data_IF_082494090347
#
_entry.id   IF_082494090347
#
_cell.length_a   1.000
_cell.length_b   1.000
_cell.length_c   1.000
_cell.angle_alpha   90.00
_cell.angle_beta   90.00
_cell.angle_gamma   90.00
#
_symmetry.space_group_name_H-M   'P 1'
#
loop_
_entity.id
_entity.type
_entity.pdbx_description
1 polymer ?
#
# COMPACT_ATOMS: atom_id res chain seq x y z
N UNK A 1 -9.73 -1.66 -30.36
CA UNK A 1 -9.17 -1.86 -29.13
C UNK A 1 -9.86 -3.34 -28.83
N UNK A 2 -9.51 -4.33 -28.74
CA UNK A 2 -9.35 -5.85 -28.33
C UNK A 2 -9.49 -5.51 -26.82
N UNK A 3 -10.54 -6.04 -26.33
CA UNK A 3 -10.75 -5.70 -24.71
C UNK A 3 -9.99 -6.89 -24.57
N UNK A 4 -9.41 -6.67 -23.32
CA UNK A 4 -8.12 -6.97 -22.83
C UNK A 4 -8.73 -8.78 -22.09
N UNK A 5 -8.35 -9.58 -22.39
CA UNK A 5 -9.01 -10.89 -21.59
C UNK A 5 -8.92 -10.80 -20.16
N UNK A 6 -10.06 -11.19 -19.37
CA UNK A 6 -9.92 -11.29 -17.93
C UNK A 6 -8.67 -12.25 -17.26
N UNK A 7 -7.74 -11.26 -16.25
CA UNK A 7 -6.76 -11.88 -15.80
C UNK A 7 -7.06 -13.27 -14.91
N UNK A 8 -8.28 -13.19 -14.45
CA UNK A 8 -8.90 -14.24 -13.51
C UNK A 8 -9.52 -15.30 -13.44
N UNK A 9 -9.01 -16.62 -14.06
CA UNK A 9 -9.94 -17.55 -14.35
C UNK A 9 -11.23 -17.86 -13.69
N UNK A 10 -11.55 -18.71 -14.11
CA UNK A 10 -12.93 -19.25 -13.19
C UNK A 10 -12.79 -19.68 -11.59
N UNK A 11 -11.73 -20.35 -11.73
CA UNK A 11 -11.10 -20.89 -10.41
C UNK A 11 -10.49 -19.84 -9.67
N UNK A 12 -10.16 -18.82 -10.19
CA UNK A 12 -9.62 -17.85 -9.15
C UNK A 12 -11.20 -17.21 -8.19
N UNK A 13 -11.80 -16.86 -9.47
CA UNK A 13 -13.42 -16.37 -8.86
C UNK A 13 -13.69 -16.87 -8.03
N UNK A 14 -13.57 -18.12 -8.08
CA UNK A 14 -14.64 -19.47 -7.07
C UNK A 14 -13.96 -19.50 -5.95
N UNK A 15 -12.57 -19.60 -6.11
CA UNK A 15 -11.94 -19.50 -4.65
C UNK A 15 -11.91 -17.96 -3.45
N UNK A 16 -11.56 -16.72 -4.35
CA UNK A 16 -11.92 -15.42 -4.26
C UNK A 16 -13.81 -15.67 -3.43
N UNK A 17 -14.43 -15.71 -4.35
CA UNK A 17 -15.91 -15.92 -3.68
C UNK A 17 -15.81 -16.73 -2.48
N UNK A 18 -15.34 -17.93 -1.91
CA UNK A 18 -14.79 -18.35 -0.56
C UNK A 18 -14.31 -17.64 0.63
N UNK A 19 -12.93 -16.75 -0.17
CA UNK A 19 -12.69 -15.84 0.79
C UNK A 19 -13.63 -14.95 1.30
N UNK A 20 -14.61 -13.89 0.14
CA UNK A 20 -15.69 -13.41 0.27
C UNK A 20 -16.57 -13.84 1.51
N UNK A 21 -17.12 -14.79 1.58
CA UNK A 21 -18.18 -15.77 1.88
C UNK A 21 -17.31 -15.55 3.50
N UNK A 22 -16.44 -15.81 3.75
CA UNK A 22 -15.93 -15.86 5.23
C UNK A 22 -15.53 -14.65 6.08
N UNK A 23 -15.97 -13.47 5.43
CA UNK A 23 -15.40 -12.00 5.33
C UNK A 23 -16.88 -11.83 5.60
N UNK A 24 -17.23 -11.38 7.47
CA UNK A 24 -18.56 -10.61 7.66
C UNK A 24 -18.72 -9.25 6.89
N UNK A 25 -17.71 -8.39 7.16
CA UNK A 25 -17.75 -7.08 6.37
C UNK A 25 -17.53 -6.75 4.81
N UNK A 26 -17.72 -8.09 4.22
CA UNK A 26 -17.73 -7.92 2.62
C UNK A 26 -19.60 -7.63 2.21
N UNK A 27 -20.61 -7.56 3.13
CA UNK A 27 -21.74 -7.51 2.57
C UNK A 27 -22.30 -5.62 3.22
N UNK A 28 -20.69 -4.85 4.09
CA UNK A 28 -21.32 -3.94 4.15
C UNK A 28 -20.79 -2.76 2.60
N UNK A 29 -19.32 -3.48 2.48
CA UNK A 29 -18.46 -2.81 1.29
C UNK A 29 -19.04 -3.22 0.00
N UNK A 30 -19.63 -4.42 -0.07
CA UNK A 30 -21.06 -4.52 -1.46
C UNK A 30 -22.03 -3.63 -1.11
N UNK A 31 -22.91 -2.82 -0.13
CA UNK A 31 -23.80 -2.13 -0.13
C UNK A 31 -23.17 -1.59 -0.72
N UNK A 32 -22.10 -0.60 0.39
CA UNK A 32 -21.79 0.85 0.06
C UNK A 32 -21.01 0.97 -1.59
N UNK A 33 -20.33 0.15 -2.21
CA UNK A 33 -19.95 0.20 -3.66
C UNK A 33 -21.48 0.48 -4.46
N UNK A 34 -22.79 -0.80 -3.84
CA UNK A 34 -23.75 -0.31 -4.71
C UNK A 34 -24.53 0.81 -4.92
N UNK A 35 -24.28 1.82 -3.62
CA UNK A 35 -24.65 3.13 -3.18
C UNK A 35 -23.85 4.24 -4.07
N UNK A 36 -22.51 3.58 -4.10
CA UNK A 36 -21.62 5.00 -4.65
C UNK A 36 -22.33 5.25 -5.84
N UNK A 37 -22.39 6.42 -6.43
CA UNK A 37 -22.69 7.34 -7.28
C UNK A 37 -21.17 7.73 -7.71
N UNK A 38 -20.52 7.64 -7.31
CA UNK A 38 -18.75 8.17 -8.15
C UNK A 38 -18.12 6.92 -7.92
N UNK A 39 -18.52 5.93 -9.10
CA UNK A 39 -17.80 5.02 -9.91
C UNK A 39 -17.09 5.71 -10.66
N UNK A 40 -15.31 5.30 -10.09
CA UNK A 40 -14.03 5.51 -10.69
C UNK A 40 -13.58 4.50 -11.80
N UNK A 41 -13.41 4.40 -12.79
CA UNK A 41 -13.06 3.16 -13.29
C UNK A 41 -11.73 3.10 -13.84
N UNK A 42 -10.60 2.81 -13.97
CA UNK A 42 -9.64 2.99 -14.27
C UNK A 42 -9.10 2.78 -16.01
N UNK A 43 -8.00 4.20 -16.33
CA UNK A 43 -7.62 4.32 -17.71
C UNK A 43 -7.85 3.36 -18.33
N UNK A 44 -8.55 3.41 -19.41
CA UNK A 44 -8.54 2.38 -20.72
C UNK A 44 -7.37 2.82 -21.32
N UNK A 45 -5.71 2.18 -21.42
CA UNK A 45 -4.72 1.57 -22.34
C UNK A 45 -3.97 1.53 -21.75
N UNK A 46 -2.35 1.84 -22.32
CA UNK A 46 -0.90 1.44 -21.60
C UNK A 46 -1.11 2.44 -20.12
N UNK A 47 -0.26 2.34 -19.30
CA UNK A 47 0.25 2.82 -18.21
C UNK A 47 1.14 3.57 -18.83
N UNK A 48 0.97 4.90 -17.82
CA UNK A 48 1.70 6.08 -18.04
C UNK A 48 3.07 6.37 -17.26
N UNK A 49 2.89 4.97 -16.34
CA UNK A 49 4.30 4.77 -15.39
C UNK A 49 5.02 3.80 -16.63
N UNK A 50 6.44 4.11 -16.04
CA UNK A 50 7.17 2.85 -17.20
C UNK A 50 8.41 2.40 -15.78
N UNK A 51 7.79 0.94 -15.84
CA UNK A 51 8.21 0.73 -14.44
C UNK A 51 9.98 0.20 -15.22
N UNK A 52 11.28 0.32 -14.56
CA UNK A 52 12.39 -0.47 -14.66
C UNK A 52 12.73 -1.18 -13.57
N UNK A 53 13.99 -2.01 -13.19
CA UNK A 53 14.40 -2.35 -12.10
C UNK A 53 16.31 -2.12 -11.92
N UNK A 54 16.21 -2.37 -10.92
CA UNK A 54 17.73 -1.88 -10.60
C UNK A 54 17.80 -3.35 -9.24
N UNK A 55 19.10 -3.58 -9.39
CA UNK A 55 19.91 -4.59 -8.59
C UNK A 55 20.41 -3.59 -7.02
N UNK A 56 19.35 -3.43 -5.69
CA UNK A 56 19.97 -3.42 -4.32
C UNK A 56 20.03 -4.61 -3.30
N UNK A 57 21.04 -4.50 -2.87
CA UNK A 57 21.39 -5.50 -1.88
C UNK A 57 21.37 -6.94 -2.56
N UNK A 58 22.20 -6.96 -3.84
CA UNK A 58 21.39 -8.45 -4.78
C UNK A 58 20.45 -8.44 -5.04
N UNK A 59 19.04 -8.07 -4.67
CA UNK A 59 18.20 -7.85 -4.97
C UNK A 59 17.93 -7.38 -6.48
N UNK A 60 16.91 -8.00 -7.09
CA UNK A 60 16.28 -7.34 -8.35
C UNK A 60 15.13 -6.35 -7.70
N UNK A 61 15.27 -5.46 -7.94
CA UNK A 61 13.62 -4.45 -7.52
C UNK A 61 13.37 -3.41 -8.55
N UNK A 62 11.72 -3.56 -8.52
CA UNK A 62 11.09 -2.76 -9.93
C UNK A 62 10.83 -1.51 -9.27
N UNK A 63 11.06 -0.49 -9.87
CA UNK A 63 10.76 0.65 -9.40
C UNK A 63 10.26 1.62 -10.88
N UNK A 64 9.54 3.22 -10.64
CA UNK A 64 9.56 4.01 -11.36
C UNK A 64 10.31 5.15 -11.06
N UNK A 65 10.85 6.11 -12.39
CA UNK A 65 10.89 7.47 -11.83
C UNK A 65 9.82 8.18 -13.00
N UNK A 66 9.70 9.69 -12.60
CA UNK A 66 9.07 10.85 -13.63
C UNK A 66 9.05 12.33 -12.65
N UNK A 67 8.38 12.79 -13.04
CA UNK A 67 7.83 13.91 -12.76
C UNK A 67 8.91 15.07 -12.98
N UNK A 68 9.03 16.42 -12.35
CA UNK A 68 9.74 17.40 -12.65
C UNK A 68 10.99 17.46 -11.79
N UNK A 69 12.12 17.03 -12.36
CA UNK A 69 13.73 17.32 -11.34
C UNK A 69 13.31 18.56 -10.55
N UNK A 70 13.18 19.30 -10.85
CA UNK A 70 13.11 20.72 -9.48
C UNK A 70 11.67 20.63 -8.90
N UNK A 71 10.90 19.44 -8.75
CA UNK A 71 9.75 19.27 -7.78
C UNK A 71 10.26 18.75 -6.58
N UNK A 72 9.27 18.80 -5.10
CA UNK A 72 9.94 17.81 -4.15
C UNK A 72 9.57 16.53 -4.38
N UNK A 73 11.03 15.91 -3.82
CA UNK A 73 10.91 14.52 -4.08
C UNK A 73 10.06 13.83 -3.44
N UNK A 74 8.90 12.79 -4.25
CA UNK A 74 8.00 11.84 -3.52
C UNK A 74 7.94 10.73 -3.99
N UNK A 75 8.15 9.55 -2.89
CA UNK A 75 8.69 8.16 -2.81
C UNK A 75 7.55 6.98 -2.76
N UNK A 76 6.66 6.70 -2.95
CA UNK A 76 5.70 5.54 -3.38
C UNK A 76 6.25 4.46 -3.08
N UNK A 77 5.91 3.88 -2.28
CA UNK A 77 6.02 2.39 -2.08
C UNK A 77 4.70 1.72 -2.29
N UNK A 78 4.72 0.56 -2.58
CA UNK A 78 3.58 -0.64 -3.34
C UNK A 78 3.42 -1.13 -2.14
N UNK A 79 1.88 -1.47 -2.22
CA UNK A 79 1.23 -1.81 -1.24
C UNK A 79 0.73 -3.68 -1.23
N UNK A 80 0.01 -4.12 -0.16
CA UNK A 80 0.05 -5.36 -0.62
C UNK A 80 -1.63 -5.64 -1.06
N UNK A 81 -2.73 -6.19 -1.67
CA UNK A 81 -2.07 -7.24 -2.92
C UNK A 81 -1.49 -6.69 -3.77
N UNK A 82 -1.23 -5.51 -4.61
CA UNK A 82 -0.67 -4.40 -5.54
C UNK A 82 0.64 -4.47 -5.51
N UNK A 83 1.07 -3.69 -7.34
CA UNK A 83 2.29 -3.57 -6.99
C UNK A 83 2.59 -1.65 -7.48
N UNK A 84 3.17 -1.10 -7.46
CA UNK A 84 3.36 0.57 -7.68
C UNK A 84 2.73 0.83 -9.41
N UNK A 85 2.25 0.13 -10.06
CA UNK A 85 1.13 0.81 -10.94
C UNK A 85 0.07 0.60 -10.69
N UNK A 86 -0.18 0.60 -9.27
CA UNK A 86 -1.84 1.18 -8.73
C UNK A 86 -1.56 3.00 -8.37
N UNK A 87 -0.26 3.35 -8.50
CA UNK A 87 -0.48 4.78 -8.51
C UNK A 87 -0.07 5.45 -9.92
N UNK A 88 -0.67 4.14 -11.00
CA UNK A 88 -0.48 4.79 -12.48
C UNK A 88 -1.66 5.91 -12.79
N UNK A 89 -2.92 6.10 -11.67
CA UNK A 89 -3.84 6.82 -12.30
C UNK A 89 -3.69 8.19 -11.59
N UNK A 90 -2.63 8.32 -10.47
CA UNK A 90 -2.56 9.43 -9.87
C UNK A 90 -0.97 10.32 -10.38
N UNK A 91 -0.23 9.37 -11.20
CA UNK A 91 0.91 9.65 -11.46
C UNK A 91 0.59 10.63 -12.18
N UNK A 92 0.24 10.83 -13.52
CA UNK A 92 0.73 12.44 -14.17
C UNK A 92 0.13 13.67 -13.27
N UNK A 93 -0.89 13.98 -12.38
CA UNK A 93 -0.79 14.77 -11.46
C UNK A 93 -0.08 14.96 -10.37
N UNK A 94 0.80 14.11 -10.47
CA UNK A 94 1.63 13.84 -9.38
C UNK A 94 2.93 14.42 -9.89
N UNK A 95 3.26 14.68 -11.21
CA UNK A 95 3.82 14.55 -11.85
C UNK A 95 4.11 16.07 -12.40
N UNK A 96 3.40 16.45 -12.50
CA UNK A 96 3.03 18.26 -12.74
C UNK A 96 3.54 19.08 -11.61
N UNK A 97 3.90 18.46 -10.42
CA UNK A 97 4.28 19.44 -9.09
C UNK A 97 5.90 18.23 -8.33
N UNK A 98 5.84 17.31 -8.75
CA UNK A 98 7.14 16.41 -8.28
C UNK A 98 7.63 16.22 -9.03
N UNK A 99 9.16 15.62 -8.29
CA UNK A 99 9.79 14.20 -8.69
C UNK A 99 9.60 13.19 -8.12
N UNK A 100 9.11 12.18 -8.80
CA UNK A 100 8.32 11.00 -8.74
C UNK A 100 9.32 9.59 -8.98
N UNK A 101 8.97 9.04 -7.52
CA UNK A 101 10.05 8.05 -7.51
C UNK A 101 8.50 6.75 -6.87
N UNK A 102 8.82 5.27 -7.84
CA UNK A 102 7.96 4.22 -6.93
C UNK A 102 8.39 3.09 -6.92
N UNK A 103 8.55 2.58 -5.40
CA UNK A 103 9.32 1.21 -5.29
C UNK A 103 8.43 0.14 -5.03
N UNK A 104 8.34 -0.63 -5.84
CA UNK A 104 7.77 -2.37 -5.65
C UNK A 104 8.55 -2.94 -4.19
N UNK A 105 8.42 -2.77 -2.94
CA UNK A 105 8.69 -3.18 -1.85
C UNK A 105 9.64 -4.39 -1.69
N UNK A 106 10.84 -5.15 -1.04
CA UNK A 106 11.23 -6.29 -1.75
C UNK A 106 10.31 -7.29 -0.91
N UNK A 107 9.90 -8.13 -2.37
CA UNK A 107 8.82 -9.30 -1.95
C UNK A 107 7.79 -9.06 -2.49
N UNK A 108 7.20 -7.77 -2.78
CA UNK A 108 6.31 -7.13 -2.69
C UNK A 108 6.35 -7.23 -4.56
N UNK A 109 4.93 -6.27 -4.94
CA UNK A 109 5.00 -6.57 -6.19
C UNK A 109 5.72 -7.33 -7.44
N UNK A 110 6.71 -6.81 -8.71
CA UNK A 110 7.52 -7.88 -9.05
C UNK A 110 9.30 -8.14 -8.42
N UNK A 111 9.08 -6.72 -7.28
CA UNK A 111 10.34 -6.95 -6.45
C UNK A 111 11.00 -8.36 -6.04
N UNK A 112 11.96 -8.72 -5.98
CA UNK A 112 12.81 -9.65 -5.59
C UNK A 112 12.68 -9.66 -4.09
N UNK A 113 12.45 -11.37 -3.63
CA UNK A 113 12.38 -11.37 -1.60
C UNK A 113 11.73 -12.58 -1.73
N UNK A 114 12.30 -13.16 -0.70
CA UNK A 114 11.33 -14.28 0.03
C UNK A 114 11.46 -14.17 1.58
N UNK A 115 11.12 -15.22 2.58
CA UNK A 115 10.82 -14.92 3.88
C UNK A 115 11.50 -14.12 4.55
N UNK A 116 13.07 -14.01 3.75
CA UNK A 116 14.27 -13.55 4.43
C UNK A 116 13.98 -11.84 4.56
N UNK A 117 12.90 -11.39 3.94
CA UNK A 117 12.60 -10.01 3.82
C UNK A 117 11.30 -9.22 4.33
N UNK A 118 10.75 -10.35 5.05
CA UNK A 118 9.11 -9.96 5.45
C UNK A 118 9.23 -9.78 6.79
N UNK A 119 10.28 -8.67 7.10
CA UNK A 119 10.49 -8.08 8.69
C UNK A 119 10.26 -6.79 8.25
N UNK A 120 9.69 -5.70 8.89
CA UNK A 120 9.81 -4.13 8.97
C UNK A 120 11.85 -3.90 8.50
N UNK A 121 12.42 -4.17 9.79
CA UNK A 121 14.02 -4.42 9.59
C UNK A 121 14.44 -4.68 8.26
N UNK A 122 14.19 -5.50 7.96
CA UNK A 122 15.06 -6.08 6.50
C UNK A 122 14.40 -5.47 5.42
N UNK A 123 13.01 -4.91 5.57
CA UNK A 123 12.76 -4.03 4.31
C UNK A 123 13.00 -3.21 4.41
N UNK A 124 12.99 -2.05 5.63
CA UNK A 124 13.55 -0.76 6.03
C UNK A 124 15.50 -0.39 5.25
N UNK A 125 15.83 -1.60 5.42
CA UNK A 125 17.11 -1.40 4.97
C UNK A 125 17.25 -1.23 3.66
N UNK A 126 16.86 -2.42 3.04
CA UNK A 126 17.14 -2.50 1.42
C UNK A 126 16.28 -1.18 1.33
N UNK A 127 15.24 -0.65 1.91
CA UNK A 127 14.61 0.58 1.39
C UNK A 127 15.54 2.07 1.85
N UNK A 128 16.71 2.09 2.54
CA UNK A 128 17.96 2.57 2.89
C UNK A 128 18.96 2.27 2.08
N UNK A 129 19.03 1.41 1.51
CA UNK A 129 20.12 1.28 0.36
C UNK A 129 19.63 1.43 -0.53
N UNK A 130 18.60 1.10 -1.33
CA UNK A 130 17.23 2.02 -2.54
C UNK A 130 17.72 3.11 -2.56
N UNK A 131 17.19 4.13 -1.56
CA UNK A 131 17.40 5.65 -1.25
C UNK A 131 19.02 6.10 -1.55
N UNK A 132 19.78 5.83 -1.13
CA UNK A 132 21.18 5.51 -1.28
C UNK A 132 21.52 6.07 -2.52
N UNK A 133 21.68 4.64 -3.09
CA UNK A 133 21.55 4.21 -4.75
C UNK A 133 21.25 5.24 -5.49
N UNK A 134 20.46 5.54 -5.66
CA UNK A 134 19.39 6.61 -6.36
C UNK A 134 19.79 7.94 -5.99
N UNK A 135 20.71 8.16 -5.05
CA UNK A 135 20.85 9.38 -4.23
C UNK A 135 19.91 10.55 -4.04
N UNK A 136 18.32 9.91 -3.54
CA UNK A 136 17.54 10.62 -3.07
C UNK A 136 17.44 11.47 -1.81
N UNK A 137 16.92 12.59 -2.09
CA UNK A 137 17.45 13.64 -0.29
C UNK A 137 15.74 14.83 -0.40
N UNK A 138 15.70 15.07 1.04
CA UNK A 138 14.65 15.87 0.92
C UNK A 138 13.12 14.73 0.81
N UNK A 139 13.09 13.85 1.07
CA UNK A 139 11.93 12.76 0.66
C UNK A 139 10.92 12.95 1.65
N UNK A 140 9.76 12.88 0.63
CA UNK A 140 8.34 12.85 0.82
C UNK A 140 7.85 11.50 1.14
N UNK A 141 7.79 10.29 2.01
CA UNK A 141 7.44 8.83 1.46
C UNK A 141 5.92 9.21 1.94
N UNK A 142 5.45 8.18 0.70
CA UNK A 142 3.82 7.89 0.51
C UNK A 142 4.08 6.23 1.07
N UNK A 143 3.37 6.02 2.06
CA UNK A 143 3.73 4.45 2.38
C UNK A 143 2.14 4.21 2.72
N UNK A 144 1.04 3.50 1.74
CA UNK A 144 -0.32 2.94 2.12
C UNK A 144 0.41 1.56 2.37
N UNK A 145 -0.78 1.04 3.19
CA UNK A 145 -1.09 -0.92 3.67
C UNK A 145 0.66 -1.09 4.15
N UNK A 146 1.15 -2.33 3.18
CA UNK A 146 2.49 -2.08 4.06
C UNK A 146 3.80 -1.63 3.95
N UNK A 147 3.57 -0.56 2.89
CA UNK A 147 4.29 0.84 2.73
C UNK A 147 4.63 1.34 4.28
N UNK A 148 3.26 1.37 4.94
CA UNK A 148 2.97 2.31 6.41
C UNK A 148 4.07 1.68 7.16
N UNK A 149 4.19 0.54 8.00
CA UNK A 149 4.92 0.32 8.68
C UNK A 149 6.58 0.11 8.50
N UNK A 150 7.10 0.17 7.10
CA UNK A 150 8.27 0.22 6.52
C UNK A 150 8.55 1.65 6.97
N UNK A 151 7.56 2.22 6.13
CA UNK A 151 8.70 3.86 6.06
C UNK A 151 8.33 4.28 7.58
N UNK A 152 7.81 3.77 8.52
CA UNK A 152 7.92 4.40 10.13
C UNK A 152 9.04 3.35 10.73
N UNK A 153 9.47 2.43 10.33
CA UNK A 153 10.80 2.07 10.80
C UNK A 153 11.83 2.60 9.75
N UNK A 154 11.68 2.97 8.56
CA UNK A 154 12.91 3.42 7.93
C UNK A 154 13.16 4.92 9.12
N UNK A 155 12.14 5.95 9.37
CA UNK A 155 12.27 7.18 10.06
C UNK A 155 12.80 6.64 11.37
N UNK A 156 12.47 5.79 12.00
CA UNK A 156 13.24 5.50 13.71
C UNK A 156 14.47 5.08 13.61
N UNK A 157 14.49 3.81 12.95
CA UNK A 157 15.77 3.58 12.94
C UNK A 157 16.97 3.46 11.61
N UNK A 158 16.83 4.89 10.85
CA UNK A 158 18.21 4.65 10.00
C UNK A 158 18.34 5.97 9.88
N UNK A 159 19.22 6.56 9.78
CA UNK A 159 19.68 7.64 9.41
C UNK A 159 19.62 8.31 7.62
N UNK A 160 18.27 8.79 7.84
CA UNK A 160 17.08 8.77 6.73
C UNK A 160 17.32 9.94 6.67
N UNK A 161 17.14 10.35 5.17
CA UNK A 161 16.86 11.52 4.23
C UNK A 161 15.74 11.95 3.79
N UNK A 162 14.62 11.87 4.72
CA UNK A 162 13.08 12.28 5.23
C UNK A 162 12.57 13.78 5.37
N UNK A 163 12.11 14.14 4.82
CA UNK A 163 11.15 15.60 5.02
C UNK A 163 9.83 15.78 5.15
N UNK A 164 8.86 14.50 5.23
CA UNK A 164 8.08 14.21 5.92
C UNK A 164 7.34 12.81 5.34
N UNK A 165 6.65 12.18 6.13
CA UNK A 165 5.85 10.76 5.67
C UNK A 165 4.03 11.08 5.72
N UNK A 166 4.16 10.54 4.65
CA UNK A 166 1.92 10.62 4.45
C UNK A 166 1.99 9.16 4.32
N UNK A 167 1.48 8.45 5.41
CA UNK A 167 1.08 7.44 5.58
C UNK A 167 -0.11 7.04 5.86
N UNK A 168 -0.63 5.52 5.92
CA UNK A 168 -2.09 5.20 6.31
C UNK A 168 -2.38 4.06 5.38
N UNK A 169 -4.09 3.80 5.94
CA UNK A 169 -4.78 2.32 5.96
C UNK A 169 -3.23 0.78 5.98
N UNK A 170 -2.75 1.02 7.26
CA UNK A 170 -1.69 0.27 7.15
C UNK A 170 -1.38 0.15 8.89
N UNK A 171 -1.06 -1.16 9.49
CA UNK A 171 -0.83 -1.50 10.79
C UNK A 171 0.57 -0.52 11.25
N UNK A 172 0.62 -0.29 12.28
CA UNK A 172 1.14 0.98 13.02
C UNK A 172 1.10 0.86 14.43
N UNK A 173 0.55 0.54 14.87
CA UNK A 173 0.22 0.50 16.73
C UNK A 173 -0.22 -1.06 17.16
N UNK A 174 0.24 -1.49 18.45
CA UNK A 174 -0.23 -2.92 18.74
C UNK A 174 -1.41 -2.50 19.80
N UNK A 175 -2.62 -3.52 20.43
CA UNK A 175 -3.18 -3.63 18.80
C UNK A 175 -3.53 -3.07 17.72
N UNK A 176 -3.43 -3.31 16.65
CA UNK A 176 -3.93 -2.82 15.78
C UNK A 176 -5.20 -3.69 15.22
N UNK A 177 -6.03 -2.65 15.30
CA UNK A 177 -7.50 -2.81 14.70
C UNK A 177 -8.20 -3.50 13.35
N UNK A 178 -7.38 -4.66 13.48
CA UNK A 178 -8.10 -5.63 11.88
C UNK A 178 -9.09 -5.90 11.81
N UNK A 179 -9.51 -6.18 10.71
CA UNK A 179 -11.05 -6.86 10.08
C UNK A 179 -10.71 -8.46 10.01
N UNK A 180 -11.70 -8.85 9.84
CA UNK A 180 -12.24 -10.12 10.16
C UNK A 180 -11.12 -10.89 9.37
N UNK A 181 -10.81 -10.85 8.13
CA UNK A 181 -10.42 -11.37 7.11
C UNK A 181 -8.07 -11.39 7.31
N UNK A 182 -8.02 -10.12 7.64
CA UNK A 182 -6.26 -10.16 8.57
C UNK A 182 -6.28 -10.77 9.80
N UNK A 183 -7.61 -10.71 10.86
CA UNK A 183 -7.04 -11.63 12.10
C UNK A 183 -7.08 -12.79 11.68
N UNK A 184 -7.85 -13.48 10.38
CA UNK A 184 -7.58 -14.89 10.13
C UNK A 184 -6.64 -15.18 9.60
N UNK A 185 -5.16 -14.20 8.33
CA UNK A 185 -4.08 -14.16 8.61
C UNK A 185 -3.13 -14.21 8.97
N UNK A 186 -3.36 -13.39 10.03
CA UNK A 186 -2.40 -13.56 11.54
C UNK A 186 -2.73 -14.15 12.33
N UNK A 187 -3.81 -14.78 13.17
CA UNK A 187 -3.54 -15.74 13.81
C UNK A 187 -3.84 -17.03 13.91
N UNK A 188 -4.08 -17.72 12.47
CA UNK A 188 -4.63 -18.57 12.22
C UNK A 188 -3.64 -19.66 10.99
N UNK A 189 -2.95 -20.71 11.64
CA UNK A 189 -2.03 -21.23 10.17
C UNK A 189 -2.75 -21.86 9.25
N UNK A 190 -3.78 -22.45 9.87
CA UNK A 190 -5.42 -22.77 8.89
C UNK A 190 -5.11 -21.99 7.80
N UNK A 191 -5.72 -20.93 8.19
CA UNK A 191 -6.13 -19.45 7.05
C UNK A 191 -5.03 -19.37 6.22
N UNK A 192 -3.51 -19.00 7.15
CA UNK A 192 -2.32 -18.98 5.70
C UNK A 192 -2.37 -20.11 4.93
N UNK A 193 -2.67 -21.47 4.96
CA UNK A 193 -2.40 -22.46 4.72
C UNK A 193 -3.21 -22.53 3.13
N UNK A 194 -4.73 -21.40 3.74
CA UNK A 194 -6.18 -21.53 2.28
C UNK A 194 -5.07 -20.69 1.58
N UNK A 195 -4.57 -19.46 1.94
CA UNK A 195 -4.18 -18.39 0.99
C UNK A 195 -2.95 -18.80 0.28
N UNK A 196 -2.19 -19.85 0.72
CA UNK A 196 -1.31 -20.63 -0.31
C UNK A 196 -2.01 -20.80 -1.36
N UNK A 197 -2.90 -22.14 -0.95
CA UNK A 197 -3.47 -23.14 -2.12
C UNK A 197 -5.03 -22.51 -2.66
N UNK A 198 -5.41 -21.41 -2.50
CA UNK A 198 -5.76 -20.39 -3.54
C UNK A 198 -5.36 -20.05 -4.70
N UNK A 199 -4.04 -19.14 -4.26
CA UNK A 199 -3.54 -18.83 -5.24
C UNK A 199 -3.37 -17.02 -5.55
N UNK A 200 -2.55 -16.80 -6.30
CA UNK A 200 -2.67 -15.21 -6.45
C UNK A 200 -3.74 -15.09 -7.18
N UNK A 201 -4.50 -15.51 -7.87
CA UNK A 201 -5.71 -14.61 -8.66
C UNK A 201 -6.72 -14.79 -7.61
N UNK A 202 -7.28 -15.89 -6.99
CA UNK A 202 -7.86 -15.66 -5.50
C UNK A 202 -7.66 -14.95 -5.00
N UNK A 203 -6.39 -14.51 -4.30
CA UNK A 203 -5.59 -13.55 -3.56
C UNK A 203 -6.24 -11.71 -3.62
N UNK A 204 -5.95 -11.61 -5.39
CA UNK A 204 -5.47 -10.63 -5.55
C UNK A 204 -7.27 -10.46 -5.84
N UNK A 205 -7.81 -11.06 -6.61
CA UNK A 205 -9.63 -10.87 -6.97
C UNK A 205 -10.52 -10.87 -5.88
N UNK A 206 -10.00 -11.34 -4.41
CA UNK A 206 -10.73 -11.36 -3.07
C UNK A 206 -10.26 -9.38 -2.25
N UNK A 207 -8.87 -9.69 -2.83
CA UNK A 207 -8.63 -8.28 -2.16
C UNK A 207 -9.27 -7.40 -2.25
N UNK A 208 -9.06 -7.41 -4.01
CA UNK A 208 -9.88 -6.04 -4.98
C UNK A 208 -11.10 -5.85 -4.21
N UNK A 209 -12.18 -7.08 -4.32
CA UNK A 209 -13.73 -6.83 -4.41
C UNK A 209 -13.82 -6.44 -2.46
N UNK A 210 -12.71 -6.69 -1.61
CA UNK A 210 -12.94 -6.14 -0.20
C UNK A 210 -12.32 -5.08 -0.12
N UNK A 211 -11.82 -4.53 -0.36
CA UNK A 211 -10.57 -2.71 -0.57
C UNK A 211 -11.38 -2.19 -1.70
N UNK A 212 -11.87 -2.51 -2.64
CA UNK A 212 -12.75 -1.00 -3.31
C UNK A 212 -13.81 -0.57 -2.85
N UNK A 213 -14.86 0.48 -2.89
CA UNK A 213 -16.05 0.92 -2.33
C UNK A 213 -16.16 2.07 -4.29
N UNK A 214 -15.44 2.81 -4.38
CA UNK A 214 -15.48 3.35 -5.66
C UNK A 214 -15.27 3.22 -6.97
N UNK A 215 -13.52 2.21 -6.96
CA UNK A 215 -13.29 2.11 -7.88
C UNK A 215 -13.04 1.14 -8.85
N UNK A 216 -12.83 0.73 -10.21
CA UNK A 216 -12.66 -0.48 -10.75
C UNK A 216 -11.32 -0.74 -11.35
N UNK A 217 -10.54 -1.56 -11.03
CA UNK A 217 -9.47 -1.55 -11.75
C UNK A 217 -9.58 -2.27 -13.26
N UNK A 218 -8.67 -1.88 -13.86
CA UNK A 218 -8.46 -2.22 -15.33
C UNK A 218 -8.54 -4.02 -15.56
N UNK A 219 -7.87 -4.65 -16.49
CA UNK A 219 -7.80 -5.94 -16.71
C UNK A 219 -6.03 -5.95 -16.67
N UNK A 220 -5.45 -4.56 -17.27
CA UNK A 220 -4.27 -4.57 -16.84
C UNK A 220 -3.73 -4.48 -15.42
N UNK A 221 -4.44 -3.67 -14.63
CA UNK A 221 -3.59 -3.28 -13.19
C UNK A 221 -3.69 -4.64 -12.95
N UNK A 222 -5.08 -5.48 -12.74
CA UNK A 222 -5.14 -6.92 -12.38
C UNK A 222 -4.70 -8.20 -12.33
N UNK A 223 -3.84 -8.06 -13.74
CA UNK A 223 -2.76 -8.89 -14.43
C UNK A 223 -1.57 -8.50 -13.91
N UNK A 224 -1.53 -7.66 -14.05
CA UNK A 224 0.31 -6.87 -13.24
C UNK A 224 0.10 -7.46 -11.80
N UNK A 225 -0.68 -7.32 -10.80
CA UNK A 225 -0.96 -7.30 -9.62
C UNK A 225 -1.12 -9.56 -9.33
N UNK A 226 -1.44 -9.97 -10.18
CA UNK A 226 -1.95 -11.21 -10.07
C UNK A 226 -0.60 -12.17 -10.21
N UNK A 227 0.39 -11.34 -11.70
CA UNK A 227 1.59 -11.79 -11.82
C UNK A 227 2.38 -12.15 -11.09
N UNK A 228 2.52 -10.21 -10.04
CA UNK A 228 3.38 -10.03 -8.97
C UNK A 228 3.37 -11.37 -7.41
N UNK A 229 2.32 -11.81 -7.80
CA UNK A 229 2.12 -12.55 -6.68
C UNK A 229 2.13 -14.08 -6.88
N UNK A 230 2.27 -14.53 -8.45
CA UNK A 230 2.35 -15.93 -8.99
C UNK A 230 3.04 -16.71 -7.91
N UNK A 231 2.99 -17.72 -7.63
CA UNK A 231 4.00 -19.11 -6.67
C UNK A 231 4.60 -17.94 -5.11
N UNK A 232 3.93 -16.77 -5.02
CA UNK A 232 4.98 -16.00 -3.88
C UNK A 232 3.60 -15.62 -2.67
N UNK A 233 2.64 -16.27 -2.26
CA UNK A 233 1.82 -16.03 -1.42
C UNK A 233 2.40 -17.04 -0.08
N UNK A 234 3.50 -17.92 -0.49
CA UNK A 234 4.09 -18.67 0.84
C UNK A 234 4.70 -16.85 1.59
N UNK A 235 5.83 -16.75 1.06
CA UNK A 235 6.20 -15.09 1.77
C UNK A 235 5.45 -14.52 2.51
N UNK A 236 4.34 -13.88 1.67
CA UNK A 236 2.95 -13.36 1.84
C UNK A 236 2.71 -13.76 3.45
N UNK A 237 2.13 -15.04 3.58
CA UNK A 237 1.53 -15.54 4.81
C UNK A 237 3.05 -14.91 6.10
N UNK A 238 4.26 -15.28 5.84
CA UNK A 238 4.86 -14.78 6.57
C UNK A 238 4.91 -13.26 6.76
N UNK A 239 4.64 -12.46 6.23
CA UNK A 239 4.17 -11.38 6.36
C UNK A 239 3.42 -11.00 7.55
N UNK A 240 2.12 -11.70 7.16
CA UNK A 240 1.22 -11.83 7.94
C UNK A 240 1.12 -12.62 9.70
N UNK A 241 1.84 -13.71 9.42
CA UNK A 241 2.93 -13.99 10.84
C UNK A 241 3.70 -13.17 11.87
N UNK A 242 4.59 -12.47 11.02
CA UNK A 242 5.41 -11.66 11.60
C UNK A 242 5.27 -10.24 12.05
N UNK A 243 4.03 -9.44 11.49
CA UNK A 243 3.78 -7.94 11.97
C UNK A 243 3.47 -7.91 13.07
N UNK A 244 2.70 -8.35 13.75
CA UNK A 244 2.35 -8.26 15.15
C UNK A 244 3.54 -8.21 16.26
N UNK A 245 4.77 -8.71 15.74
CA UNK A 245 5.70 -8.94 16.46
C UNK A 245 6.67 -7.78 15.71
N UNK A 246 6.34 -7.67 14.74
CA UNK A 246 7.66 -6.69 14.76
C UNK A 246 6.79 -5.01 15.13
N UNK A 247 5.68 -5.02 14.97
CA UNK A 247 5.00 -3.67 15.69
C UNK A 247 5.46 -3.56 17.23
N UNK A 248 5.94 -4.22 17.51
CA UNK A 248 6.89 -3.75 18.92
C UNK A 248 8.30 -2.88 18.55
N UNK A 249 8.50 -3.07 17.35
CA UNK A 249 10.02 -2.19 16.72
C UNK A 249 9.39 -0.49 16.30
N UNK A 250 8.18 -0.23 16.39
CA UNK A 250 7.47 1.02 15.79
C UNK A 250 6.75 1.62 16.78
N UNK A 251 5.86 1.05 16.98
CA UNK A 251 4.53 1.33 18.12
C UNK A 251 5.41 2.51 19.37
N UNK A 252 6.12 1.56 19.89
CA UNK A 252 6.84 2.77 20.90
C UNK A 252 7.53 3.72 20.43
N UNK A 253 8.05 4.29 19.75
CA UNK A 253 9.42 4.94 18.43
C UNK A 253 8.32 6.46 18.34
N UNK A 254 6.94 5.90 17.96
CA UNK A 254 6.05 6.74 17.31
C UNK A 254 6.08 8.12 16.94
N UNK A 255 6.10 8.37 18.63
CA UNK A 255 6.46 10.10 19.23
C UNK A 255 8.04 10.27 19.51
N UNK A 256 9.05 9.55 19.10
CA UNK A 256 10.17 10.19 18.93
C UNK A 256 10.17 10.64 17.26
N UNK A 257 9.56 10.28 16.63
CA UNK A 257 9.29 11.20 15.24
C UNK A 257 9.34 12.41 14.76
N UNK A 258 10.19 13.30 14.62
CA UNK A 258 10.17 14.37 14.69
C UNK A 258 10.07 15.14 13.36
N UNK A 259 9.77 14.14 12.40
CA UNK A 259 8.86 14.42 10.82
C UNK A 259 7.84 15.10 10.98
N UNK A 260 7.17 16.15 10.27
CA UNK A 260 5.36 16.13 9.51
C UNK A 260 4.67 14.81 8.86
N UNK A 261 4.44 14.40 10.16
CA UNK A 261 3.08 13.17 9.34
C UNK A 261 1.66 13.57 8.99
N UNK A 262 1.31 13.46 7.72
CA UNK A 262 0.19 13.07 7.42
C UNK A 262 -0.22 11.49 7.20
N UNK A 263 -1.47 11.32 8.59
CA UNK A 263 -2.34 10.11 7.95
C UNK A 263 -3.16 10.31 7.25
N UNK A 264 -3.58 9.26 6.77
CA UNK A 264 -5.09 8.84 5.82
C UNK A 264 -5.48 8.03 5.88
N UNK A 265 -6.64 8.01 6.19
CA UNK A 265 -7.17 6.40 6.10
C UNK A 265 -8.96 6.60 5.34
N UNK A 266 -9.57 5.68 4.68
CA UNK A 266 -10.68 5.43 4.22
C UNK A 266 -12.02 5.26 5.18
N UNK A 267 -12.69 5.51 5.67
CA UNK A 267 -13.45 5.44 6.60
C UNK A 267 -14.64 4.03 6.65
N UNK A 268 -14.73 3.03 5.49
CA UNK A 268 -14.63 1.87 4.97
C UNK A 268 -14.01 0.76 5.11
N UNK A 269 -12.51 1.12 5.54
CA UNK A 269 -11.44 0.02 5.21
C UNK A 269 -11.78 -1.03 5.77
N UNK A 270 -11.63 -2.50 5.96
CA UNK A 270 -12.40 -3.89 6.77
C UNK A 270 -11.32 -4.16 6.65
N UNK A 271 -9.60 -3.99 6.30
CA UNK A 271 -8.48 -4.54 6.54
C UNK A 271 -7.87 -4.14 7.69
N UNK A 272 -8.01 -2.88 7.83
CA UNK A 272 -7.41 -2.06 8.66
C UNK A 272 -8.45 -0.88 8.87
N UNK A 273 -8.92 -1.64 10.25
CA UNK A 273 -10.21 -0.84 10.80
C UNK A 273 -9.67 1.12 11.07
N UNK A 274 -10.43 2.33 10.98
CA UNK A 274 -10.46 3.23 11.39
C UNK A 274 -10.29 3.71 12.41
N UNK A 275 -10.07 2.67 13.44
CA UNK A 275 -9.86 3.37 15.29
C UNK A 275 -8.50 2.55 15.22
N UNK A 276 -8.26 2.26 14.40
CA UNK A 276 -5.92 2.23 13.97
C UNK A 276 -6.03 3.61 13.56
N UNK A 277 -6.25 4.15 13.05
CA UNK A 277 -5.63 5.76 12.47
C UNK A 277 -6.08 6.75 13.79
N UNK A 278 -6.73 6.47 14.28
CA UNK A 278 -7.37 7.52 15.59
C UNK A 278 -6.30 7.12 16.56
N UNK A 279 -6.21 6.13 16.58
CA UNK A 279 -5.32 5.84 18.10
C UNK A 279 -3.47 6.10 17.47
N UNK A 280 -3.44 6.09 16.12
CA UNK A 280 -2.47 6.09 15.40
C UNK A 280 -1.70 7.23 15.78
N UNK A 281 -2.79 8.60 15.56
CA UNK A 281 -2.49 10.06 15.55
C UNK A 281 -2.24 10.21 16.63
N UNK A 282 -2.98 10.21 18.05
CA UNK A 282 -2.68 10.13 19.30
C UNK A 282 -0.93 9.85 19.86
N UNK A 283 -0.46 9.23 18.56
CA UNK A 283 1.24 8.94 19.02
C UNK A 283 2.30 9.39 18.02
N UNK A 284 1.77 10.27 17.25
CA UNK A 284 2.43 11.32 16.55
C UNK A 284 2.69 12.88 17.22
N UNK A 285 3.52 13.18 17.13
CA UNK A 285 4.12 14.63 17.73
C UNK A 285 3.24 16.13 16.83
N UNK A 286 3.70 15.46 15.77
CA UNK A 286 3.18 16.58 14.44
C UNK A 286 2.74 16.59 13.46
N UNK A 287 1.65 15.81 13.44
CA UNK A 287 0.45 15.16 12.54
C UNK A 287 -0.83 15.23 12.71
N UNK A 288 -1.46 15.42 11.48
CA UNK A 288 -3.01 15.89 11.03
C UNK A 288 -3.42 14.50 10.10
N UNK A 289 -4.76 14.35 10.36
CA UNK A 289 -5.22 12.93 10.02
C UNK A 289 -6.61 13.27 8.87
N UNK A 290 -6.44 12.96 7.81
CA UNK A 290 -7.43 12.91 6.56
C UNK A 290 -8.27 11.30 6.25
N UNK A 291 -9.22 11.96 7.00
CA UNK A 291 -10.48 10.86 6.54
C UNK A 291 -10.74 11.43 5.24
N UNK A 292 -11.14 9.89 4.15
CA UNK A 292 -11.52 10.12 2.84
C UNK A 292 -12.86 9.45 3.35
N UNK A 293 -14.17 9.91 2.97
CA UNK A 293 -15.25 9.30 3.27
C UNK A 293 -15.75 8.75 2.00
N UNK A 294 -16.60 7.34 2.65
CA UNK A 294 -17.22 6.89 1.91
C UNK A 294 -16.09 6.03 0.53
N UNK A 295 -14.97 5.54 1.31
CA UNK A 295 -13.42 4.92 0.80
C UNK A 295 -13.51 3.64 1.72
N UNK A 296 -12.80 2.99 0.71
CA UNK A 296 -12.47 1.59 1.16
C UNK A 296 -10.56 1.61 1.78
N UNK A 297 -10.05 0.69 1.23
CA UNK A 297 -8.96 0.51 2.11
C UNK A 297 -7.65 1.14 1.22
N UNK A 298 -8.06 1.42 -0.55
CA UNK A 298 -7.18 1.64 -1.44
C UNK A 298 -7.24 2.77 -1.36
N UNK A 299 -7.41 4.21 -0.78
CA UNK A 299 -7.49 5.24 -0.70
C UNK A 299 -7.08 5.98 -2.30
N UNK A 300 -5.80 5.96 -2.61
CA UNK A 300 -5.29 6.15 -3.54
C UNK A 300 -6.09 5.98 -4.58
N UNK A 301 -6.60 5.04 -4.79
CA UNK A 301 -7.59 4.42 -6.05
C UNK A 301 -8.80 4.88 -5.96
N UNK A 302 -9.38 4.55 -4.85
CA UNK A 302 -11.22 4.70 -4.87
C UNK A 302 -11.54 6.34 -4.49
N UNK A 303 -10.32 7.30 -4.19
CA UNK A 303 -10.13 9.00 -4.27
C UNK A 303 -9.60 9.76 -4.58
N UNK A 304 -8.70 8.75 -6.00
CA UNK A 304 -7.58 9.58 -6.49
C UNK A 304 -7.29 10.77 -6.48
N UNK A 305 -8.54 11.60 -7.21
CA UNK A 305 -8.19 13.40 -7.04
C UNK A 305 -8.05 13.73 -5.85
N UNK A 306 -8.95 13.63 -4.38
CA UNK A 306 -8.86 13.56 -3.29
C UNK A 306 -7.09 13.12 -2.87
N UNK A 307 -7.19 12.43 -3.41
CA UNK A 307 -5.34 11.71 -2.55
C UNK A 307 -4.37 12.40 -3.52
N UNK A 308 -4.42 12.60 -4.74
CA UNK A 308 -3.44 13.06 -5.36
C UNK A 308 -3.50 14.70 -4.95
N UNK A 309 -4.42 15.54 -4.56
CA UNK A 309 -4.62 16.61 -4.14
C UNK A 309 -3.85 16.93 -2.50
N UNK A 310 -4.13 16.20 -1.65
CA UNK A 310 -3.72 15.80 -0.39
C UNK A 310 -1.73 15.66 -0.47
N UNK A 311 -1.84 14.90 -1.43
CA UNK A 311 -0.05 14.97 -1.44
C UNK A 311 0.52 16.08 -2.18
N UNK A 312 -0.08 16.93 -3.51
CA UNK A 312 0.52 17.63 -3.60
C UNK A 312 0.80 18.76 -2.63
N UNK A 313 -0.78 19.15 -2.06
CA UNK A 313 -0.58 20.33 -0.62
C UNK A 313 0.17 19.79 0.07
N UNK A 314 0.50 18.79 0.99
CA UNK A 314 1.29 18.60 1.95
C UNK A 314 2.50 18.44 1.13
N UNK A 315 3.22 18.27 0.57
CA UNK A 315 4.41 18.13 0.06
C UNK A 315 4.68 19.80 -0.28
N UNK A 316 4.05 21.03 -0.53
CA UNK A 316 4.02 22.18 -0.42
C UNK A 316 4.08 22.72 0.48
N UNK A 317 3.18 22.65 1.58
CA UNK A 317 3.39 23.17 3.17
C UNK A 317 4.33 23.14 3.87
N UNK A 318 4.84 24.39 4.41
CA UNK A 318 5.79 24.28 5.34
C UNK A 318 5.69 24.07 7.13
N UNK A 319 4.54 22.81 6.94
CA UNK A 319 3.93 22.36 8.28
C UNK A 319 4.36 22.95 9.15
N UNK A 320 4.49 24.37 9.56
CA UNK A 320 4.59 24.90 10.31
C UNK A 320 3.23 25.69 11.35
N UNK A 321 2.20 24.17 11.25
CA UNK A 321 1.18 24.39 11.91
C UNK A 321 0.78 22.78 12.70
N UNK A 322 1.81 22.02 12.23
CA UNK A 322 1.55 20.91 13.24
C UNK A 322 2.48 21.13 14.58
#
# INVERSE_FOLDING_TARGET
MAATKDPLSMFDKLNANVLLAVTPEYSRVKAAARASKARISAHSGPFVMKPEFITVEGKRLRYARGGRDSGPTVLLLSPLPQSIICFDQIWATLAEHCQLVALDLPGFGKSEGGNEVMTFEAQSKILDAFVRKLDLHDIHIVGPDVGMPVALHYAIHRDHRLSSLIVGDGPCISPTANGSIINKAVDSGFWRTVFRVTGSGAFVGGGNKLAYVNYTPSNEEVADYVESYRGRIGPITEWFKSYPQNLATIDPYLSQIDLPVQLFWGDLDIFLLIDTAHRAQERFKRSQLKIFEGCGHFSYQDKRDEFAAMVVNWVKSDHSKL
#
